data_IF_890825768321
#
_entry.id   IF_890825768321
#
_cell.length_a   1.000
_cell.length_b   1.000
_cell.length_c   1.000
_cell.angle_alpha   90.00
_cell.angle_beta   90.00
_cell.angle_gamma   90.00
#
_symmetry.space_group_name_H-M   'P 1'
#
loop_
_entity.id
_entity.type
_entity.pdbx_description
1 polymer ?
#
# COMPACT_ATOMS: atom_id res chain seq x y z
N UNK A 1 -24.36 -1.30 -25.53
CA UNK A 1 -23.19 -2.24 -25.52
C UNK A 1 -22.60 -2.38 -26.16
N UNK A 2 -21.72 -2.00 -27.61
CA UNK A 2 -21.03 -1.63 -28.10
C UNK A 2 -19.73 -0.48 -27.68
N UNK A 3 -20.09 0.39 -27.07
CA UNK A 3 -18.96 1.19 -26.30
C UNK A 3 -18.38 0.07 -25.33
N UNK A 4 -18.69 -1.20 -24.62
CA UNK A 4 -18.27 -1.73 -23.53
C UNK A 4 -17.34 -2.48 -24.56
N UNK A 5 -17.31 -3.62 -25.71
CA UNK A 5 -16.82 -4.12 -26.25
C UNK A 5 -15.75 -3.14 -27.00
N UNK A 6 -15.56 -2.10 -27.10
CA UNK A 6 -14.86 -1.05 -27.89
C UNK A 6 -14.09 -0.91 -26.77
N UNK A 7 -14.36 -0.66 -25.47
CA UNK A 7 -13.66 -0.38 -24.57
C UNK A 7 -12.64 -1.45 -24.10
N UNK A 8 -12.76 -2.27 -24.19
CA UNK A 8 -12.35 -4.07 -23.54
C UNK A 8 -11.25 -4.22 -24.76
N UNK A 9 -11.58 -3.83 -25.94
CA UNK A 9 -10.51 -3.63 -27.02
C UNK A 9 -9.36 -2.67 -27.31
N UNK A 10 -9.66 -1.87 -26.05
CA UNK A 10 -8.35 -1.08 -26.19
C UNK A 10 -7.21 -0.84 -25.45
N UNK A 11 -6.19 -0.79 -26.28
CA UNK A 11 -4.76 -1.73 -25.63
C UNK A 11 -4.20 -0.74 -24.55
N UNK A 12 -4.47 0.66 -24.34
CA UNK A 12 -4.46 1.33 -23.38
C UNK A 12 -4.96 0.86 -22.29
N UNK A 13 -6.12 0.67 -22.28
CA UNK A 13 -7.11 0.37 -21.32
C UNK A 13 -6.46 -0.98 -20.20
N UNK A 14 -6.37 -1.72 -21.58
CA UNK A 14 -5.61 -3.13 -21.04
C UNK A 14 -4.61 -2.87 -20.29
N UNK A 15 -3.54 -2.45 -20.79
CA UNK A 15 -1.80 -2.01 -19.77
C UNK A 15 -2.72 -1.84 -18.80
N UNK A 16 -3.27 -0.52 -18.52
CA UNK A 16 -3.59 0.11 -17.64
C UNK A 16 -4.60 -0.32 -16.19
N UNK A 17 -5.25 -1.28 -16.39
CA UNK A 17 -6.18 -2.47 -15.97
C UNK A 17 -5.03 -3.40 -15.36
N UNK A 18 -4.46 -4.29 -15.86
CA UNK A 18 -3.24 -5.02 -15.48
C UNK A 18 -2.45 -4.52 -14.55
N UNK A 19 -1.48 -3.54 -15.21
CA UNK A 19 -0.46 -2.89 -14.25
C UNK A 19 -1.46 -2.39 -12.64
N UNK A 20 -2.71 -1.78 -12.77
CA UNK A 20 -3.06 -1.63 -11.50
C UNK A 20 -3.15 -2.28 -10.94
N UNK A 21 -4.57 -2.89 -11.58
CA UNK A 21 -4.98 -4.62 -10.87
C UNK A 21 -3.65 -5.26 -10.07
N UNK A 22 -2.48 -5.87 -10.93
CA UNK A 22 -1.34 -6.26 -10.13
C UNK A 22 -1.04 -5.85 -8.84
N UNK A 23 -0.84 -4.22 -9.16
CA UNK A 23 -0.48 -3.63 -8.18
C UNK A 23 -1.34 -3.43 -6.85
N UNK A 24 -2.75 -3.45 -7.38
CA UNK A 24 -3.72 -3.32 -6.34
C UNK A 24 -3.73 -5.15 -5.31
N UNK A 25 -3.17 -6.02 -6.12
CA UNK A 25 -3.17 -7.30 -5.34
C UNK A 25 -1.48 -7.71 -4.71
N UNK A 26 -0.58 -7.12 -5.09
CA UNK A 26 0.74 -7.34 -4.05
C UNK A 26 0.15 -6.28 -3.24
N UNK A 27 -0.32 -5.05 -3.53
CA UNK A 27 -0.40 -3.53 -2.42
C UNK A 27 -1.52 -4.23 -1.22
N UNK A 28 -2.51 -5.18 -1.57
CA UNK A 28 -3.31 -6.24 -0.95
C UNK A 28 -2.70 -6.77 0.20
N UNK A 29 -1.77 -7.86 -0.62
CA UNK A 29 -0.92 -8.77 0.34
C UNK A 29 -0.42 -7.76 0.90
N UNK A 30 0.76 -7.36 0.56
CA UNK A 30 1.70 -6.45 1.41
C UNK A 30 0.81 -5.39 2.89
N UNK A 31 0.13 -5.15 2.04
CA UNK A 31 -0.62 -4.51 3.14
C UNK A 31 -1.40 -5.55 4.26
N UNK A 32 -1.88 -5.90 4.06
CA UNK A 32 -2.43 -7.36 5.28
C UNK A 32 -1.04 -6.86 6.31
N UNK A 33 0.08 -7.65 6.11
CA UNK A 33 1.52 -7.56 7.46
C UNK A 33 1.20 -6.41 7.80
N UNK A 34 1.38 -5.13 7.14
CA UNK A 34 1.30 -3.63 7.45
C UNK A 34 0.20 -3.19 8.71
N UNK A 35 -1.31 -3.24 8.03
CA UNK A 35 -2.31 -3.12 8.93
C UNK A 35 -2.17 -4.23 10.22
N UNK A 36 -1.64 -5.41 10.13
CA UNK A 36 -1.40 -6.04 11.33
C UNK A 36 -0.68 -5.89 12.28
N UNK A 37 0.72 -4.86 11.86
CA UNK A 37 1.46 -4.79 12.33
C UNK A 37 0.99 -3.13 12.86
N UNK A 38 -0.03 -2.63 12.59
CA UNK A 38 -0.43 -1.28 13.24
C UNK A 38 0.70 -0.58 12.78
N UNK A 39 0.93 -0.65 11.12
CA UNK A 39 2.08 0.47 10.40
C UNK A 39 1.23 1.18 9.55
N UNK A 40 0.01 1.16 9.78
CA UNK A 40 -0.44 1.90 8.41
C UNK A 40 -0.22 3.17 7.46
N UNK A 41 0.37 4.32 8.28
CA UNK A 41 0.38 5.13 8.13
C UNK A 41 1.97 5.23 7.03
N UNK A 42 2.93 3.59 7.09
CA UNK A 42 4.33 3.45 6.68
C UNK A 42 3.80 3.69 5.48
N UNK A 43 2.98 4.04 4.64
CA UNK A 43 2.45 4.03 2.62
C UNK A 43 2.87 5.16 3.03
N UNK A 44 2.29 6.31 2.96
CA UNK A 44 2.08 7.94 3.30
C UNK A 44 3.30 8.22 3.26
N UNK A 45 3.94 7.94 4.47
CA UNK A 45 5.48 8.43 5.27
C UNK A 45 6.78 8.17 4.10
N UNK A 46 6.32 7.25 3.61
CA UNK A 46 8.17 6.54 3.13
C UNK A 46 7.57 7.07 1.42
N UNK A 47 6.03 7.18 1.06
CA UNK A 47 6.23 7.91 -0.27
C UNK A 47 6.90 9.17 -0.19
N UNK A 48 6.44 10.07 0.26
CA UNK A 48 7.31 11.70 0.76
C UNK A 48 8.58 11.05 1.50
N UNK A 49 9.28 10.36 1.78
CA UNK A 49 10.09 10.31 2.66
C UNK A 49 11.04 9.88 1.31
N UNK A 50 10.83 9.07 0.12
CA UNK A 50 11.85 8.60 -0.82
C UNK A 50 12.13 9.99 -1.73
N UNK A 51 11.49 10.80 -1.79
CA UNK A 51 11.60 12.47 -2.71
C UNK A 51 13.21 12.35 -2.59
N UNK A 52 14.14 12.76 -1.41
CA UNK A 52 15.33 13.31 -1.54
C UNK A 52 15.83 11.80 -2.55
N UNK A 53 15.79 10.51 -2.50
CA UNK A 53 16.61 9.60 -2.98
C UNK A 53 16.07 9.67 -4.21
N UNK A 54 14.84 10.07 -5.07
CA UNK A 54 14.88 10.09 -6.87
C UNK A 54 15.69 11.14 -6.89
N UNK A 55 15.62 12.90 -5.97
CA UNK A 55 16.47 13.34 -6.30
C UNK A 55 18.19 13.54 -6.55
N UNK A 56 18.52 12.44 -4.92
CA UNK A 56 19.41 12.17 -5.18
C UNK A 56 20.52 11.24 -6.61
N UNK A 57 19.77 10.11 -7.01
CA UNK A 57 19.41 9.68 -7.99
C UNK A 57 19.47 9.92 -9.28
N UNK A 58 18.54 11.28 -9.49
CA UNK A 58 18.84 11.75 -11.02
C UNK A 58 20.11 12.76 -11.22
N UNK A 59 20.25 13.33 -9.96
CA UNK A 59 21.33 14.32 -9.86
C UNK A 59 22.89 13.14 -10.04
N UNK A 60 23.31 12.10 -9.74
CA UNK A 60 24.24 11.09 -9.44
C UNK A 60 24.12 10.70 -11.56
N UNK A 61 22.80 10.49 -11.89
CA UNK A 61 23.13 9.71 -13.07
C UNK A 61 22.74 10.37 -14.53
N UNK A 62 22.45 11.87 -14.11
CA UNK A 62 22.39 13.23 -14.89
C UNK A 62 21.36 12.54 -16.12
N UNK A 63 20.60 11.80 -16.66
CA UNK A 63 19.31 11.70 -16.98
C UNK A 63 18.07 10.77 -16.20
N UNK A 64 17.25 10.71 -17.25
CA UNK A 64 15.67 9.92 -16.65
C UNK A 64 16.46 8.30 -16.89
N UNK A 65 16.10 7.71 -15.73
CA UNK A 65 16.66 6.27 -15.53
C UNK A 65 15.35 5.75 -14.76
N UNK A 66 14.21 5.09 -15.11
CA UNK A 66 13.04 4.79 -14.37
C UNK A 66 13.70 3.85 -13.08
N UNK A 67 14.51 2.88 -13.86
CA UNK A 67 15.42 1.96 -12.89
C UNK A 67 16.28 2.46 -11.69
N UNK A 68 17.18 3.70 -12.33
CA UNK A 68 18.12 4.32 -11.18
C UNK A 68 17.28 4.67 -10.27
N UNK A 69 16.12 5.67 -10.46
CA UNK A 69 15.07 6.22 -9.48
C UNK A 69 14.71 5.70 -8.63
N UNK A 70 14.14 4.60 -9.24
CA UNK A 70 13.32 3.26 -8.19
C UNK A 70 14.61 3.01 -7.12
N UNK A 71 15.55 2.77 -7.68
CA UNK A 71 16.90 2.12 -6.78
C UNK A 71 16.97 3.19 -5.59
N UNK A 72 17.61 4.45 -6.11
CA UNK A 72 17.42 5.80 -5.30
C UNK A 72 16.08 5.80 -4.27
N UNK A 73 14.87 5.87 -4.56
CA UNK A 73 14.00 6.21 -4.18
C UNK A 73 13.94 4.83 -3.24
N UNK A 74 13.93 3.49 -3.26
CA UNK A 74 14.36 2.31 -2.76
C UNK A 74 15.06 2.16 -1.66
N UNK A 75 16.21 2.97 -1.47
CA UNK A 75 17.78 2.79 -1.20
C UNK A 75 16.85 3.83 0.05
N UNK A 76 16.50 5.09 -0.11
CA UNK A 76 16.06 6.21 0.96
C UNK A 76 15.28 5.88 1.76
N UNK A 77 14.15 4.94 0.86
CA UNK A 77 12.62 4.17 1.61
C UNK A 77 13.18 3.35 2.42
N UNK A 78 14.13 2.72 2.56
CA UNK A 78 15.14 1.43 3.44
C UNK A 78 15.72 2.32 4.92
N UNK A 79 16.34 3.35 4.07
CA UNK A 79 16.92 3.78 5.16
C UNK A 79 16.34 4.82 6.04
N UNK A 80 15.19 5.28 5.57
CA UNK A 80 13.94 6.06 6.80
C UNK A 80 13.13 5.08 7.19
N UNK A 81 12.97 3.95 6.93
CA UNK A 81 12.29 2.83 7.78
C UNK A 81 13.13 2.42 8.64
N UNK A 82 14.39 2.03 8.20
CA UNK A 82 15.33 1.69 9.35
C UNK A 82 15.51 2.96 10.68
N UNK A 83 15.38 4.12 10.11
CA UNK A 83 15.83 5.15 10.64
C UNK A 83 14.44 5.12 12.26
N UNK A 84 13.29 5.24 11.31
CA UNK A 84 12.40 5.21 12.13
C UNK A 84 11.71 4.12 13.34
N UNK A 85 12.61 2.82 12.78
CA UNK A 85 12.38 1.58 13.42
C UNK A 85 13.68 1.98 14.97
N UNK A 86 14.56 2.67 14.72
CA UNK A 86 16.37 2.93 15.60
C UNK A 86 15.69 3.80 16.48
N UNK A 87 14.77 4.97 16.34
CA UNK A 87 14.26 6.22 16.90
C UNK A 87 13.10 4.99 18.08
N UNK A 88 12.25 4.74 17.48
CA UNK A 88 11.28 3.77 17.94
C UNK A 88 12.00 3.03 18.91
N UNK A 89 13.15 1.86 18.72
CA UNK A 89 14.11 1.22 19.59
C UNK A 89 14.54 1.91 20.64
N UNK A 90 15.43 2.51 20.24
CA UNK A 90 16.37 3.36 21.57
C UNK A 90 15.94 4.52 22.36
N UNK A 91 14.62 5.20 21.72
CA UNK A 91 13.91 6.40 22.47
C UNK A 91 12.52 5.67 23.06
N UNK A 92 12.33 7.05 23.70
CA UNK A 92 10.79 6.75 24.24
C UNK A 92 9.62 7.45 23.23
N UNK A 93 10.24 8.19 22.08
CA UNK A 93 9.41 8.91 21.00
C UNK A 93 8.49 7.50 20.48
N UNK A 94 6.86 7.91 20.31
CA UNK A 94 6.34 6.93 19.96
C UNK A 94 6.46 6.82 18.47
N UNK A 95 6.17 5.31 17.52
CA UNK A 95 6.34 5.56 16.11
C UNK A 95 6.04 6.33 15.35
N UNK A 96 4.06 6.84 15.35
CA UNK A 96 3.50 8.03 14.84
C UNK A 96 4.92 9.03 14.89
N UNK A 97 5.28 9.39 15.84
CA UNK A 97 6.16 10.78 16.01
C UNK A 97 7.02 10.56 15.24
N UNK A 98 8.15 9.21 15.44
CA UNK A 98 9.35 9.05 14.63
C UNK A 98 8.96 9.04 13.40
N UNK A 99 7.93 8.86 12.92
CA UNK A 99 7.56 8.65 11.65
C UNK A 99 7.11 9.87 10.83
N UNK A 100 6.54 10.59 11.73
CA UNK A 100 6.34 12.67 11.69
C UNK A 100 7.34 12.85 11.12
N UNK A 101 8.40 12.91 12.26
CA UNK A 101 10.16 13.51 11.69
C UNK A 101 10.50 12.96 11.02
N UNK A 102 10.96 12.02 10.46
CA UNK A 102 11.31 11.07 9.64
C UNK A 102 10.80 11.84 8.21
N UNK A 103 9.83 12.04 7.94
CA UNK A 103 8.34 12.55 6.95
C UNK A 103 8.98 13.84 6.23
N UNK A 104 8.67 14.91 7.37
CA UNK A 104 8.74 16.37 7.37
C UNK A 104 10.48 16.75 7.25
N UNK A 105 11.59 15.78 7.43
CA UNK A 105 12.78 15.95 7.45
C UNK A 105 13.25 15.82 6.10
N UNK A 106 12.77 14.37 5.95
CA UNK A 106 12.97 13.67 4.85
C UNK A 106 12.43 14.79 3.21
N UNK A 107 10.55 14.82 3.25
CA UNK A 107 10.39 15.44 2.30
C UNK A 107 10.62 17.40 1.99
N UNK A 108 11.49 17.74 3.16
CA UNK A 108 11.83 19.00 3.29
C UNK A 108 13.41 18.68 2.32
N UNK A 109 14.23 17.96 2.54
CA UNK A 109 15.31 17.80 1.76
C UNK A 109 15.15 17.45 0.53
N UNK A 110 14.23 16.86 0.14
CA UNK A 110 13.67 15.84 -1.05
C UNK A 110 13.11 17.29 -2.25
N UNK A 111 12.62 18.62 -1.09
CA UNK A 111 11.47 19.38 -1.79
C UNK A 111 13.03 20.42 -2.30
N UNK A 112 13.90 20.45 -1.46
CA UNK A 112 15.37 21.36 -1.76
C UNK A 112 15.96 21.02 -2.97
N UNK A 113 16.09 19.51 -2.95
CA UNK A 113 16.90 19.42 -3.84
C UNK A 113 16.22 19.16 -5.55
N UNK A 114 15.10 18.78 -4.97
CA UNK A 114 14.30 18.85 -6.49
C UNK A 114 14.04 20.41 -7.29
N UNK A 115 14.13 21.47 -5.77
CA UNK A 115 13.93 23.06 -6.45
C UNK A 115 15.34 23.29 -7.06
N UNK A 116 16.44 22.69 -6.49
CA UNK A 116 17.83 23.05 -6.73
C UNK A 116 17.84 22.46 -8.11
N UNK A 117 17.42 21.00 -8.87
CA UNK A 117 17.25 20.31 -9.69
C UNK A 117 16.57 21.20 -10.76
N UNK A 118 15.58 22.11 -10.40
CA UNK A 118 14.73 22.81 -11.49
C UNK A 118 15.23 23.75 -11.67
N UNK A 119 16.15 24.20 -10.67
CA UNK A 119 16.86 25.93 -10.85
C UNK A 119 18.11 25.70 -12.28
N UNK A 120 18.56 24.92 -11.60
CA UNK A 120 20.15 24.13 -12.38
C UNK A 120 19.98 23.52 -13.38
N UNK A 121 18.96 22.53 -13.63
CA UNK A 121 19.44 21.54 -14.77
C UNK A 121 18.57 21.48 -16.21
N UNK A 122 18.84 20.63 -17.15
CA UNK A 122 18.70 20.79 -18.35
C UNK A 122 17.11 20.11 -18.56
N UNK A 123 16.95 20.42 -20.16
CA UNK A 123 15.73 19.78 -20.63
C UNK A 123 15.17 18.30 -20.26
N UNK A 124 16.49 17.15 -19.66
CA UNK A 124 16.39 16.36 -18.93
C UNK A 124 15.46 16.24 -17.53
N UNK A 125 15.14 17.20 -17.15
CA UNK A 125 13.80 17.18 -16.14
C UNK A 125 12.61 17.14 -16.32
N UNK A 126 12.67 17.41 -17.72
CA UNK A 126 10.99 17.49 -18.43
C UNK A 126 10.33 16.39 -18.07
N UNK A 127 8.99 16.29 -16.65
CA UNK A 127 8.32 14.94 -16.37
C UNK A 127 8.93 14.52 -15.42
N UNK A 128 10.13 14.96 -14.56
CA UNK A 128 9.96 14.51 -13.60
C UNK A 128 9.16 14.46 -12.42
N UNK A 129 8.45 15.70 -11.91
CA UNK A 129 7.13 15.72 -11.56
C UNK A 129 6.06 14.55 -11.76
N UNK A 130 5.97 14.61 -13.19
CA UNK A 130 5.22 13.41 -13.55
C UNK A 130 5.22 12.17 -12.71
N UNK A 131 6.73 11.93 -13.01
CA UNK A 131 7.04 10.26 -12.09
C UNK A 131 7.07 10.30 -10.43
N UNK A 132 7.45 11.42 -9.72
CA UNK A 132 7.11 11.56 -8.24
C UNK A 132 5.81 11.53 -8.15
N UNK A 133 4.91 11.91 -9.06
CA UNK A 133 3.52 11.91 -8.08
C UNK A 133 3.07 10.65 -8.99
N UNK A 134 3.51 10.54 -9.89
CA UNK A 134 2.68 8.99 -10.65
C UNK A 134 1.14 9.75 -11.80
N UNK A 135 1.71 8.78 -12.69
CA UNK A 135 0.10 8.82 -14.02
C UNK A 135 -0.17 7.55 -14.03
N UNK A 136 -1.36 6.98 -13.37
CA UNK A 136 -1.67 6.44 -13.20
C UNK A 136 -2.54 5.73 -15.04
N UNK A 137 -2.72 6.67 -15.80
CA UNK A 137 -3.11 5.96 -17.16
C UNK A 137 -2.50 6.88 -17.66
N UNK A 138 -0.95 6.74 -17.66
CA UNK A 138 -0.15 6.96 -18.75
C UNK A 138 0.86 5.95 -18.96
N UNK A 139 0.14 5.03 -18.10
CA UNK A 139 1.23 3.80 -17.88
C UNK A 139 1.78 2.82 -18.96
N UNK A 140 2.91 2.66 -19.61
CA UNK A 140 3.56 1.73 -20.10
C UNK A 140 3.84 0.57 -19.75
N UNK A 141 3.52 -0.54 -21.36
CA UNK A 141 4.27 -1.39 -21.57
C UNK A 141 5.44 -1.88 -20.20
N UNK A 142 6.51 -1.48 -20.58
CA UNK A 142 7.41 -1.32 -19.62
C UNK A 142 7.22 -1.43 -18.04
N UNK A 143 6.60 -0.43 -17.57
CA UNK A 143 6.15 -0.33 -16.26
C UNK A 143 5.04 -1.49 -15.72
N UNK A 144 4.01 -1.92 -16.97
CA UNK A 144 3.58 -3.45 -16.57
C UNK A 144 4.60 -4.30 -16.27
N UNK A 145 6.06 -4.43 -17.25
CA UNK A 145 6.53 -5.62 -17.27
C UNK A 145 7.49 -5.55 -15.67
N UNK A 146 7.71 -4.43 -14.90
CA UNK A 146 8.71 -3.94 -14.15
C UNK A 146 7.53 -4.61 -12.95
N UNK A 147 6.25 -4.06 -12.96
CA UNK A 147 5.15 -4.65 -12.01
C UNK A 147 5.35 -6.02 -11.98
N UNK A 148 5.02 -6.82 -13.17
CA UNK A 148 5.35 -7.91 -13.36
C UNK A 148 6.37 -9.06 -12.54
N UNK A 149 7.24 -8.57 -13.16
CA UNK A 149 8.61 -9.20 -12.63
C UNK A 149 8.89 -8.89 -10.69
N UNK A 150 8.74 -7.71 -10.43
CA UNK A 150 8.74 -7.35 -8.58
C UNK A 150 7.69 -7.71 -8.13
N UNK A 151 6.46 -7.88 -8.64
CA UNK A 151 5.22 -8.37 -7.91
C UNK A 151 5.44 -10.35 -7.43
N UNK A 152 5.85 -10.89 -8.67
CA UNK A 152 6.25 -12.01 -8.62
C UNK A 152 7.40 -12.54 -8.01
N UNK A 153 8.82 -11.65 -7.48
CA UNK A 153 9.46 -11.66 -7.09
C UNK A 153 8.90 -11.47 -5.47
N UNK A 154 8.52 -10.39 -5.05
CA UNK A 154 8.08 -10.61 -3.44
C UNK A 154 7.03 -11.54 -3.43
N UNK A 155 5.84 -11.97 -4.26
CA UNK A 155 5.18 -13.40 -3.86
C UNK A 155 6.12 -14.22 -3.61
N UNK A 156 7.07 -14.70 -4.16
CA UNK A 156 7.95 -15.80 -4.14
C UNK A 156 8.37 -15.58 -3.07
N UNK A 157 9.27 -14.55 -2.39
CA UNK A 157 9.67 -14.13 -1.05
C UNK A 157 8.75 -14.18 -0.35
N UNK A 158 7.26 -14.16 -0.27
CA UNK A 158 6.51 -14.07 0.61
C UNK A 158 6.28 -15.53 1.38
N UNK A 159 6.13 -16.35 0.09
CA UNK A 159 5.73 -18.04 -0.23
C UNK A 159 6.76 -18.70 0.76
N UNK A 160 8.09 -18.26 0.16
CA UNK A 160 9.16 -18.73 0.85
C UNK A 160 9.49 -18.96 2.22
N UNK A 161 9.26 -17.41 2.61
CA UNK A 161 9.25 -16.81 4.30
C UNK A 161 7.98 -16.57 4.88
N UNK A 162 7.00 -17.50 4.12
CA UNK A 162 5.92 -17.50 5.17
C UNK A 162 5.30 -17.60 6.49
N UNK A 163 6.02 -18.77 7.23
CA UNK A 163 6.18 -19.30 8.40
C UNK A 163 6.49 -17.79 9.58
N UNK A 164 8.07 -17.61 8.78
CA UNK A 164 8.22 -16.61 9.55
C UNK A 164 8.16 -14.96 9.37
N UNK A 165 7.27 -14.67 8.76
CA UNK A 165 6.91 -13.34 8.52
C UNK A 165 5.40 -14.10 9.19
N UNK A 166 4.51 -14.95 9.29
CA UNK A 166 3.26 -14.87 10.47
C UNK A 166 3.92 -14.78 11.96
N UNK A 167 4.91 -15.54 11.93
CA UNK A 167 5.45 -15.34 13.34
C UNK A 167 5.61 -14.32 13.92
N UNK A 168 6.72 -13.28 12.67
CA UNK A 168 7.07 -12.02 13.52
C UNK A 168 6.05 -10.94 13.67
N UNK A 169 4.79 -11.40 12.56
CA UNK A 169 3.60 -10.15 12.46
C UNK A 169 2.80 -10.66 13.60
N UNK A 170 2.58 -11.82 14.01
CA UNK A 170 1.48 -12.05 15.50
C UNK A 170 2.60 -12.16 16.45
N UNK A 171 3.53 -12.87 17.11
CA UNK A 171 4.08 -12.91 18.12
C UNK A 171 5.80 -12.58 17.81
N UNK A 172 6.37 -11.46 17.91
CA UNK A 172 7.63 -11.34 17.64
C UNK A 172 8.02 -11.64 18.91
N UNK A 173 7.88 -12.01 19.81
CA UNK A 173 8.69 -12.31 21.06
C UNK A 173 8.63 -14.04 21.03
N UNK A 174 8.10 -14.73 20.69
CA UNK A 174 7.93 -16.16 20.39
C UNK A 174 8.83 -16.41 18.94
N UNK A 175 8.71 -15.42 18.12
CA UNK A 175 9.58 -15.37 16.57
C UNK A 175 11.16 -15.09 17.51
N UNK A 176 11.79 -14.30 18.47
CA UNK A 176 12.79 -14.70 18.82
C UNK A 176 13.29 -15.96 19.52
N UNK A 177 12.81 -17.07 20.00
CA UNK A 177 12.79 -17.90 20.94
C UNK A 177 13.03 -19.07 19.42
N UNK A 178 12.31 -19.16 18.54
CA UNK A 178 12.47 -19.65 17.71
C UNK A 178 13.80 -19.46 16.18
N UNK A 179 13.63 -18.19 16.17
CA UNK A 179 14.44 -18.01 14.73
C UNK A 179 16.16 -17.15 15.09
N UNK A 180 17.27 -17.40 14.71
CA UNK A 180 18.32 -17.20 15.48
C UNK A 180 18.51 -15.54 15.48
N UNK A 181 17.65 -14.96 14.45
CA UNK A 181 17.88 -13.55 13.83
C UNK A 181 16.62 -13.18 13.27
N UNK A 182 15.73 -12.67 14.26
CA UNK A 182 14.56 -12.35 13.96
C UNK A 182 14.10 -10.98 13.80
N UNK A 183 15.79 -9.98 13.54
CA UNK A 183 15.52 -8.39 13.27
C UNK A 183 15.94 -8.16 11.71
N UNK A 184 16.41 -9.68 11.65
CA UNK A 184 16.76 -9.61 9.47
C UNK A 184 15.35 -9.94 8.60
N UNK A 185 14.52 -11.02 9.54
CA UNK A 185 12.87 -11.56 9.10
C UNK A 185 11.95 -10.11 9.13
N UNK A 186 12.41 -9.18 10.08
CA UNK A 186 11.25 -7.81 10.42
C UNK A 186 11.74 -7.25 9.07
N UNK A 187 13.29 -6.84 9.07
CA UNK A 187 13.88 -6.21 7.91
C UNK A 187 13.43 -6.70 6.68
N UNK A 188 13.52 -7.52 6.24
CA UNK A 188 13.19 -7.94 5.08
C UNK A 188 11.48 -7.59 5.00
N UNK A 189 10.88 -7.61 5.66
CA UNK A 189 9.61 -7.58 5.71
C UNK A 189 9.03 -6.25 5.25
N UNK A 190 10.06 -4.95 6.01
CA UNK A 190 10.22 -3.90 5.39
C UNK A 190 10.96 -3.37 4.40
N UNK A 191 11.69 -4.21 3.63
CA UNK A 191 11.81 -3.79 2.57
C UNK A 191 10.94 -4.17 1.44
N UNK A 192 10.59 -5.59 1.57
CA UNK A 192 8.97 -5.77 0.43
C UNK A 192 8.50 -4.51 0.72
N UNK A 193 8.34 -4.29 1.73
CA UNK A 193 7.27 -2.96 2.28
C UNK A 193 7.65 -1.82 1.72
N UNK A 194 8.51 -1.51 1.16
CA UNK A 194 9.56 -0.07 1.11
C UNK A 194 9.52 -0.36 -0.94
N UNK A 195 9.61 -1.53 -0.86
CA UNK A 195 9.73 -2.04 -3.00
C UNK A 195 8.59 -1.73 -3.27
N UNK A 196 7.41 -2.29 -2.42
CA UNK A 196 5.79 -2.64 -2.80
C UNK A 196 5.79 -0.47 -3.52
N UNK A 197 6.19 0.00 -2.49
CA UNK A 197 5.77 1.44 -2.06
C UNK A 197 6.29 2.44 -3.13
N UNK A 198 7.66 2.11 -3.33
CA UNK A 198 8.46 2.81 -4.48
C UNK A 198 8.01 2.12 -5.95
N UNK A 199 7.60 1.27 -6.20
CA UNK A 199 6.64 0.90 -7.22
C UNK A 199 5.78 1.44 -7.73
N UNK A 200 4.91 1.30 -6.94
CA UNK A 200 3.45 1.91 -6.99
C UNK A 200 3.56 3.33 -6.85
N UNK A 201 4.47 3.98 -6.30
CA UNK A 201 4.77 5.30 -6.37
C UNK A 201 5.02 6.00 -7.74
N UNK A 202 5.79 5.37 -8.56
CA UNK A 202 6.57 5.64 -9.70
C UNK A 202 4.86 5.64 -11.06
N UNK A 203 4.45 4.73 -10.82
CA UNK A 203 3.41 3.82 -11.77
C UNK A 203 2.18 4.64 -11.48
N UNK A 204 1.58 4.80 -10.28
CA UNK A 204 0.08 4.99 -9.93
C UNK A 204 0.03 6.00 -8.49
N UNK A 205 0.97 6.95 -8.00
CA UNK A 205 1.04 7.91 -7.49
C UNK A 205 0.82 8.09 -6.37
N UNK A 206 1.57 8.19 -5.15
CA UNK A 206 0.98 8.43 -3.68
C UNK A 206 0.53 8.58 -3.51
N UNK A 207 -1.18 9.28 -3.42
CA UNK A 207 -2.21 9.20 -2.89
C UNK A 207 -3.07 7.66 -3.24
N UNK A 208 -3.06 6.69 -4.78
CA UNK A 208 -3.34 5.72 -4.25
C UNK A 208 -2.55 4.74 -4.22
N UNK A 209 -1.16 4.46 -3.87
CA UNK A 209 -0.41 3.61 -3.51
C UNK A 209 -0.64 3.39 -1.74
N UNK A 210 -1.01 4.33 -1.30
CA UNK A 210 -1.24 4.58 0.21
C UNK A 210 -2.04 3.81 0.34
N UNK A 211 -3.26 4.11 -0.48
CA UNK A 211 -4.82 3.78 -0.66
C UNK A 211 -5.04 2.36 -0.88
N UNK A 212 -4.25 2.05 -1.56
CA UNK A 212 -4.20 0.40 -2.16
C UNK A 212 -3.58 -0.44 -1.23
N UNK A 213 -2.73 -0.01 -0.76
CA UNK A 213 -1.93 -0.48 0.39
C UNK A 213 -2.98 -0.93 1.51
N UNK A 214 -3.33 0.13 1.87
CA UNK A 214 -4.15 -0.01 3.37
C UNK A 214 -5.72 -0.26 3.29
N UNK A 215 -6.35 0.27 2.04
CA UNK A 215 -7.91 -0.15 2.10
C UNK A 215 -7.80 -1.49 1.97
N UNK A 216 -7.74 -2.24 1.11
CA UNK A 216 -8.46 -3.33 0.71
C UNK A 216 -7.65 -3.99 2.01
N UNK A 217 -6.97 -4.33 2.61
CA UNK A 217 -6.87 -4.94 4.04
C UNK A 217 -7.65 -4.57 4.85
N UNK A 218 -7.50 -3.44 5.27
CA UNK A 218 -8.82 -3.39 5.91
C UNK A 218 -10.42 -3.51 6.04
N UNK A 219 -10.56 -3.46 4.60
CA UNK A 219 -11.76 -4.13 4.35
C UNK A 219 -11.87 -5.62 4.38
N UNK A 220 -10.78 -6.40 3.96
CA UNK A 220 -10.75 -7.91 4.13
C UNK A 220 -10.71 -8.29 5.24
N UNK A 221 -10.20 -7.95 6.53
CA UNK A 221 -9.84 -7.67 7.66
C UNK A 221 -11.41 -7.83 8.54
N UNK A 222 -11.91 -7.50 8.00
CA UNK A 222 -13.67 -7.26 8.63
C UNK A 222 -13.93 -8.59 8.34
N UNK A 223 -14.17 -9.37 7.20
CA UNK A 223 -14.83 -10.66 6.60
C UNK A 223 -13.54 -11.95 6.90
N UNK A 224 -12.67 -12.14 7.67
CA UNK A 224 -12.02 -13.11 8.40
C UNK A 224 -11.25 -12.29 9.66
N UNK A 225 -10.65 -13.94 9.98
CA UNK A 225 -9.78 -13.95 11.25
C UNK A 225 -8.42 -14.32 10.81
N UNK A 226 -8.23 -15.46 9.51
CA UNK A 226 -7.41 -16.09 9.61
C UNK A 226 -6.77 -15.50 8.17
N UNK A 227 -5.53 -15.56 8.31
CA UNK A 227 -4.30 -14.77 8.03
C UNK A 227 -4.14 -14.86 6.48
N UNK A 228 -4.22 -16.07 6.02
CA UNK A 228 -4.25 -16.68 4.39
C UNK A 228 -5.78 -15.87 3.78
N UNK A 229 -6.61 -16.46 4.70
CA UNK A 229 -8.11 -15.63 3.96
C UNK A 229 -7.58 -14.19 3.35
N UNK A 230 -7.57 -13.55 4.52
CA UNK A 230 -7.33 -11.81 4.73
C UNK A 230 -6.54 -11.57 3.75
N UNK A 231 -5.29 -12.19 3.22
CA UNK A 231 -4.73 -11.36 2.14
C UNK A 231 -5.21 -12.06 0.46
N UNK A 232 -5.51 -13.01 0.51
CA UNK A 232 -6.62 -13.48 -0.55
C UNK A 232 -7.38 -12.30 -0.87
N UNK A 233 -8.24 -11.83 0.49
CA UNK A 233 -9.49 -10.96 -0.16
C UNK A 233 -8.72 -9.89 0.14
N UNK A 234 -7.94 -9.40 0.71
CA UNK A 234 -7.24 -7.98 -0.06
C UNK A 234 -6.67 -7.71 -1.09
N UNK A 235 -5.88 -8.75 -1.73
CA UNK A 235 -5.19 -8.85 -2.86
C UNK A 235 -6.88 -8.47 -3.77
N UNK A 236 -7.31 -9.75 -4.03
CA UNK A 236 -9.00 -9.10 -4.25
C UNK A 236 -10.04 -8.27 -4.70
N UNK A 237 -10.06 -7.42 -3.34
CA UNK A 237 -10.75 -6.05 -3.40
C UNK A 237 -9.63 -5.27 -4.28
N UNK A 238 -8.15 -5.22 -3.93
CA UNK A 238 -7.14 -3.99 -4.44
C UNK A 238 -7.49 -4.72 -6.27
N UNK A 239 -7.44 -5.58 -6.92
CA UNK A 239 -7.63 -5.98 -7.98
C UNK A 239 -8.62 -5.51 -8.66
N UNK A 240 -10.11 -5.93 -7.78
CA UNK A 240 -11.17 -5.63 -8.11
C UNK A 240 -11.63 -3.64 -8.22
N UNK A 241 -10.81 -3.01 -7.29
CA UNK A 241 -11.61 -1.58 -7.00
C UNK A 241 -10.22 -0.94 -8.09
N UNK A 242 -9.45 -1.43 -8.59
CA UNK A 242 -8.18 -1.12 -9.74
C UNK A 242 -9.27 -1.15 -10.72
N UNK A 243 -9.53 -2.19 -11.32
CA UNK A 243 -10.05 -2.64 -12.85
C UNK A 243 -11.41 -1.71 -12.87
N UNK A 244 -12.50 -2.05 -11.72
CA UNK A 244 -13.61 -1.14 -11.81
C UNK A 244 -13.23 0.63 -11.82
N UNK A 245 -12.30 0.95 -11.08
CA UNK A 245 -12.08 2.89 -11.21
C UNK A 245 -11.03 2.75 -12.79
N UNK A 246 -10.23 1.76 -13.06
CA UNK A 246 -9.54 2.25 -14.50
C UNK A 246 -10.94 2.30 -15.56
N UNK A 247 -11.83 1.46 -15.45
CA UNK A 247 -12.51 1.31 -16.31
C UNK A 247 -13.78 2.56 -16.40
N UNK A 248 -14.25 3.12 -14.74
CA UNK A 248 -15.02 3.81 -14.88
C UNK A 248 -14.11 5.58 -15.52
N UNK A 249 -13.08 4.99 -15.63
CA UNK A 249 -12.25 6.57 -15.77
C UNK A 249 -11.97 6.68 -17.54
N UNK A 250 -12.04 5.26 -17.96
CA UNK A 250 -11.68 4.99 -18.96
C UNK A 250 -12.91 5.43 -19.80
N UNK A 251 -14.40 5.55 -19.29
CA UNK A 251 -15.78 5.64 -19.98
C UNK A 251 -15.60 7.34 -20.19
N UNK A 252 -14.83 8.20 -19.31
CA UNK A 252 -15.12 9.59 -19.61
C UNK A 252 -13.57 10.25 -19.54
N UNK A 253 -12.81 10.46 -20.97
CA UNK A 253 -11.47 10.85 -20.90
C UNK A 253 -11.05 11.97 -19.80
N UNK A 254 -11.96 12.60 -19.19
CA UNK A 254 -11.41 14.07 -18.23
C UNK A 254 -11.56 13.44 -16.89
N UNK A 255 -11.77 12.01 -16.49
CA UNK A 255 -11.59 11.24 -14.96
C UNK A 255 -10.16 10.72 -14.59
N UNK A 256 -9.35 11.24 -13.46
CA UNK A 256 -8.25 11.15 -13.61
C UNK A 256 -8.18 9.46 -13.07
N UNK A 257 -7.38 8.42 -13.55
CA UNK A 257 -7.83 7.28 -13.32
C UNK A 257 -7.43 7.31 -11.61
N UNK A 258 -6.41 7.77 -10.81
CA UNK A 258 -5.91 7.53 -9.69
C UNK A 258 -6.67 7.80 -8.66
N UNK A 259 -7.36 9.03 -8.23
CA UNK A 259 -8.41 9.47 -7.72
C UNK A 259 -9.59 8.16 -8.03
N UNK A 260 -10.04 8.00 -9.04
CA UNK A 260 -11.23 7.24 -9.41
C UNK A 260 -11.33 5.79 -8.45
N UNK A 261 -9.53 5.45 -8.33
CA UNK A 261 -9.58 4.18 -8.43
C UNK A 261 -9.46 4.19 -6.15
N UNK A 262 -9.54 5.44 -5.90
CA UNK A 262 -9.73 5.71 -4.81
C UNK A 262 -10.57 5.93 -3.74
N UNK A 263 -11.69 6.29 -4.63
CA UNK A 263 -13.50 6.15 -4.17
C UNK A 263 -14.04 4.78 -4.07
N UNK A 264 -13.27 3.89 -5.61
CA UNK A 264 -14.34 3.14 -5.33
C UNK A 264 -13.20 1.84 -4.09
N UNK A 265 -12.08 2.02 -3.70
CA UNK A 265 -12.11 0.92 -2.88
C UNK A 265 -12.38 1.64 -1.63
N UNK A 266 -12.47 2.82 -1.41
CA UNK A 266 -13.07 3.93 -0.11
C UNK A 266 -14.59 3.39 0.08
N UNK A 267 -15.13 3.18 -1.16
CA UNK A 267 -16.59 2.22 -0.95
C UNK A 267 -16.52 0.69 -0.86
N UNK A 268 -15.34 0.41 -1.05
CA UNK A 268 -15.09 -1.37 -0.66
C UNK A 268 -15.21 -1.31 0.94
N UNK A 269 -14.71 -0.78 1.10
CA UNK A 269 -14.05 -0.41 2.84
C UNK A 269 -15.34 -0.04 3.56
N UNK A 270 -16.21 0.92 3.05
CA UNK A 270 -17.71 1.45 3.56
C UNK A 270 -18.55 0.20 3.95
N UNK A 271 -18.62 -0.44 2.79
CA UNK A 271 -19.58 -1.67 2.63
C UNK A 271 -18.99 -2.48 3.00
N UNK A 272 -17.56 -3.19 3.59
CA UNK A 272 -17.24 -3.99 4.24
C UNK A 272 -17.14 -3.96 5.64
N UNK A 273 -17.30 -2.44 6.35
CA UNK A 273 -17.18 -1.79 7.03
C UNK A 273 -18.84 -2.17 7.68
N UNK A 274 -19.49 -1.56 7.42
CA UNK A 274 -21.38 -1.64 7.58
C UNK A 274 -21.63 -3.27 7.44
N UNK A 275 -21.31 -3.96 6.69
CA UNK A 275 -21.81 -5.67 6.47
C UNK A 275 -21.28 -6.46 6.82
N UNK A 276 -20.03 -6.14 7.37
CA UNK A 276 -19.01 -7.53 7.39
C UNK A 276 -19.83 -8.69 8.76
N UNK A 277 -20.07 -9.74 8.53
CA UNK A 277 -21.09 -10.39 9.80
C UNK A 277 -20.39 -10.54 10.81
N UNK A 278 -18.90 -10.69 11.19
CA UNK A 278 -18.41 -11.00 12.34
C UNK A 278 -17.97 -9.69 12.99
N UNK A 279 -17.82 -8.51 12.46
CA UNK A 279 -17.19 -7.29 13.17
C UNK A 279 -17.71 -6.14 12.71
N UNK A 280 -18.93 -6.25 11.20
CA UNK A 280 -19.55 -5.32 10.82
C UNK A 280 -20.95 -4.54 11.81
N UNK A 281 -20.80 -3.57 11.54
CA UNK A 281 -21.63 -2.13 12.90
C UNK A 281 -22.86 -2.95 12.94
N UNK A 282 -23.48 -3.06 12.20
CA UNK A 282 -25.27 -3.80 12.00
C UNK A 282 -24.81 -5.05 12.70
N UNK A 283 -23.89 -5.71 12.26
CA UNK A 283 -23.64 -7.39 13.40
C UNK A 283 -23.36 -7.18 14.37
N UNK A 284 -22.82 -6.68 14.72
CA UNK A 284 -22.61 -6.01 16.16
C UNK A 284 -23.84 -5.49 17.04
N UNK A 285 -24.42 -4.57 16.09
CA UNK A 285 -25.71 -3.99 16.62
C UNK A 285 -27.07 -5.09 17.13
N UNK A 286 -27.24 -6.15 16.43
CA UNK A 286 -27.29 -6.94 16.46
C UNK A 286 -27.65 -8.10 17.21
N UNK A 287 -25.74 -8.58 17.49
CA UNK A 287 -25.92 -9.50 18.71
C UNK A 287 -25.74 -8.86 19.65
N UNK A 288 -25.36 -7.60 20.02
CA UNK A 288 -25.61 -6.90 21.47
C UNK A 288 -27.25 -6.52 21.59
N UNK A 289 -27.96 -6.56 20.65
CA UNK A 289 -29.67 -6.55 21.00
C UNK A 289 -30.23 -8.05 21.69
N UNK A 290 -29.43 -8.86 20.95
CA UNK A 290 -29.75 -10.42 21.00
C UNK A 290 -29.31 -10.23 22.63
N UNK A 291 -28.12 -10.34 22.97
CA UNK A 291 -27.39 -10.45 24.20
C UNK A 291 -28.55 -9.51 25.50
N UNK A 292 -28.64 -8.68 24.99
CA UNK A 292 -29.31 -7.64 26.34
C UNK A 292 -30.38 -8.22 26.30
N UNK A 293 -31.35 -8.82 25.22
CA UNK A 293 -32.87 -9.42 25.69
C UNK A 293 -32.20 -10.96 26.33
N UNK A 294 -31.37 -11.66 26.38
CA UNK A 294 -31.34 -12.59 26.98
C UNK A 294 -31.15 -12.53 28.23
N UNK A 295 -30.02 -11.49 28.32
CA UNK A 295 -29.92 -11.02 29.91
C UNK A 295 -31.57 -10.51 30.83
N UNK A 296 -32.33 -9.79 29.74
CA UNK A 296 -33.75 -8.91 30.59
C UNK A 296 -34.70 -10.17 30.17
N UNK A 297 -34.71 -11.56 29.78
CA UNK A 297 -35.13 -12.90 30.00
C UNK A 297 -34.31 -13.52 31.38
N UNK A 298 -33.16 -14.18 31.57
CA UNK A 298 -32.61 -14.25 32.65
C UNK A 298 -33.05 -13.70 34.05
N UNK A 299 -33.07 -12.10 34.10
CA UNK A 299 -33.35 -11.13 34.94
C UNK A 299 -34.76 -11.38 35.72
N UNK A 300 -35.77 -12.04 34.48
CA UNK A 300 -37.40 -11.93 34.59
C UNK A 300 -37.35 -13.48 35.56
N UNK A 301 -36.83 -14.24 34.89
CA UNK A 301 -36.60 -15.70 35.28
C UNK A 301 -35.91 -15.96 36.83
N UNK A 302 -35.14 -14.95 37.85
CA UNK A 302 -34.72 -14.70 38.65
C UNK A 302 -35.84 -14.24 39.80
N UNK A 303 -36.40 -13.41 39.15
CA UNK A 303 -37.73 -13.03 39.82
C UNK A 303 -38.63 -13.35 40.41
N UNK A 304 -39.22 -14.53 39.22
CA UNK A 304 -40.44 -14.99 39.65
C UNK A 304 -40.23 -16.20 40.51
#
# INVERSE_FOLDING_TARGET
MENIHHLLGDHTFQIVALGTGLLGLVSGVVGTYITLRKESLLGDALSHAALPGIGLAFMIMGYKNSLGLLLGASIVGVLATSLIKFIQHKSVVKFDSALSLILTSFFGLGLVLLTYIQRHGNASQAGLSNFIFGQASAMLRSDVRLITIISLLIFAIILLFWQPFKLQTFDPVFARTIYTHPKRIEFMLSAITVLTIMIGLESVGVVLISALLIGPSIAARQWSNQLHIVMILAGLFGTVSAVLGTFVSSMNRNIPTGPTIVIWISLIVLISLLFAPNRGIFARKRRLKKKRQQLLQQAREEQA
#
